data_IF_361339495066
#
_entry.id   IF_361339495066
#
_cell.length_a   1.000
_cell.length_b   1.000
_cell.length_c   1.000
_cell.angle_alpha   90.00
_cell.angle_beta   90.00
_cell.angle_gamma   90.00
#
_symmetry.space_group_name_H-M   'P 1'
#
loop_
_entity.id
_entity.type
_entity.pdbx_description
1 polymer ?
#
# COMPACT_ATOMS: atom_id res chain seq x y z
N UNK A 1 -51.86 24.78 -2.09
CA UNK A 1 -51.68 24.46 -1.23
C UNK A 1 -51.38 23.08 -0.67
N UNK A 2 -51.78 21.81 -1.77
CA UNK A 2 -51.92 20.11 -1.95
C UNK A 2 -50.65 19.59 -2.83
N UNK A 3 -49.91 20.52 -3.60
CA UNK A 3 -49.09 19.77 -5.01
C UNK A 3 -47.31 19.44 -3.95
N UNK A 4 -47.19 20.48 -3.04
CA UNK A 4 -46.04 20.37 -2.57
C UNK A 4 -45.58 19.99 -1.18
N UNK A 5 -46.36 18.91 -0.42
CA UNK A 5 -45.89 18.04 0.24
C UNK A 5 -46.32 16.18 -0.19
N UNK A 6 -46.87 16.37 -1.45
CA UNK A 6 -46.60 14.93 -1.96
C UNK A 6 -45.21 14.63 -2.81
N UNK A 7 -45.01 15.86 -3.17
CA UNK A 7 -43.01 15.73 -3.69
C UNK A 7 -42.50 15.06 -2.72
N UNK A 8 -42.52 16.17 -1.94
CA UNK A 8 -41.24 16.21 -0.87
C UNK A 8 -41.54 14.58 -0.07
N UNK A 9 -42.47 14.46 0.25
CA UNK A 9 -42.68 12.81 0.81
C UNK A 9 -42.01 11.92 -0.37
N UNK A 10 -42.16 11.38 -1.27
CA UNK A 10 -41.62 11.01 -2.35
C UNK A 10 -40.46 10.91 -2.73
N UNK A 11 -40.18 12.27 -2.50
CA UNK A 11 -38.46 12.30 -2.92
C UNK A 11 -37.61 11.76 -1.39
N UNK A 12 -38.28 12.04 0.00
CA UNK A 12 -37.57 11.84 1.10
C UNK A 12 -37.94 10.53 1.38
N UNK A 13 -39.07 9.55 0.99
CA UNK A 13 -39.40 8.41 0.89
C UNK A 13 -38.16 7.25 -0.23
N UNK A 14 -37.81 8.21 -1.11
CA UNK A 14 -36.75 7.50 -2.68
C UNK A 14 -35.28 7.93 -1.78
N UNK A 15 -34.81 8.71 -1.48
CA UNK A 15 -33.28 8.97 -0.74
C UNK A 15 -33.31 8.06 0.43
N UNK A 16 -34.02 7.99 1.10
CA UNK A 16 -34.25 7.21 2.22
C UNK A 16 -33.62 5.40 2.04
N UNK A 17 -34.75 5.04 0.78
CA UNK A 17 -34.20 4.05 0.23
C UNK A 17 -33.12 3.64 -0.27
N UNK A 18 -32.57 4.79 -1.01
CA UNK A 18 -30.98 4.79 -1.86
C UNK A 18 -30.28 4.59 -0.66
N UNK A 19 -30.24 5.49 0.60
CA UNK A 19 -29.52 5.24 1.26
C UNK A 19 -29.42 3.59 2.25
N UNK A 20 -30.52 3.10 2.35
CA UNK A 20 -30.76 1.75 2.70
C UNK A 20 -30.60 0.82 2.11
N UNK A 21 -30.73 1.07 0.81
CA UNK A 21 -30.06 -0.27 -0.49
C UNK A 21 -28.71 -0.20 -0.26
N UNK A 22 -27.68 0.85 0.06
CA UNK A 22 -26.49 0.79 0.05
C UNK A 22 -25.82 0.19 1.22
N UNK A 23 -26.50 -0.11 2.30
CA UNK A 23 -25.18 -0.31 3.41
C UNK A 23 -26.57 -1.95 3.73
N UNK A 24 -25.64 -2.54 2.84
CA UNK A 24 -25.87 -4.17 3.11
C UNK A 24 -24.24 -4.81 3.34
N UNK A 25 -24.73 -4.59 4.93
CA UNK A 25 -23.16 -4.98 5.81
C UNK A 25 -23.39 -6.59 5.62
N UNK A 26 -22.46 -6.88 4.74
CA UNK A 26 -22.24 -8.31 4.36
C UNK A 26 -21.89 -9.12 6.26
N UNK A 27 -22.47 -9.47 6.53
CA UNK A 27 -21.52 -10.43 8.01
C UNK A 27 -21.28 -11.55 7.23
N UNK A 28 -19.88 -11.46 7.29
CA UNK A 28 -18.66 -12.38 6.85
C UNK A 28 -18.16 -12.21 8.71
N UNK A 29 -18.70 -14.20 8.42
CA UNK A 29 -17.49 -14.36 9.25
C UNK A 29 -16.35 -15.20 8.69
N UNK A 30 -14.79 -14.33 9.56
CA UNK A 30 -13.77 -14.08 9.58
C UNK A 30 -13.51 -15.27 10.18
N UNK A 31 -12.80 -15.94 9.42
CA UNK A 31 -11.53 -17.01 9.76
C UNK A 31 -10.93 -16.66 11.47
N UNK A 32 -11.59 -17.29 12.17
CA UNK A 32 -10.80 -16.95 13.60
C UNK A 32 -8.96 -17.49 13.93
N UNK A 33 -8.11 -16.58 12.89
CA UNK A 33 -7.15 -16.60 12.57
C UNK A 33 -5.99 -16.94 13.89
N UNK A 34 -4.82 -17.23 14.60
CA UNK A 34 -4.33 -16.79 15.43
C UNK A 34 -2.94 -15.74 15.04
N UNK A 35 -2.64 -14.93 16.06
CA UNK A 35 -1.44 -13.59 15.36
C UNK A 35 -0.19 -14.47 15.67
N UNK A 36 0.88 -14.31 14.31
CA UNK A 36 2.14 -14.48 14.56
C UNK A 36 2.78 -14.04 15.24
N UNK A 37 3.33 -14.40 16.20
CA UNK A 37 4.20 -13.84 17.10
C UNK A 37 5.79 -13.15 16.26
N UNK A 38 6.04 -11.74 16.06
CA UNK A 38 6.95 -11.73 15.79
C UNK A 38 8.24 -11.56 16.06
N UNK A 39 9.51 -11.97 15.50
CA UNK A 39 10.60 -12.50 15.92
C UNK A 39 11.82 -10.93 15.90
N UNK A 40 12.52 -10.98 17.30
CA UNK A 40 13.24 -10.03 17.38
C UNK A 40 14.57 -10.42 16.66
N UNK A 41 15.11 -9.46 16.27
CA UNK A 41 17.01 -9.57 16.00
C UNK A 41 17.35 -8.57 16.12
N UNK A 42 19.09 -9.43 16.00
CA UNK A 42 19.81 -8.03 16.20
C UNK A 42 19.86 -6.39 15.65
N UNK A 43 18.67 -5.70 15.80
CA UNK A 43 18.33 -4.45 15.21
C UNK A 43 19.49 -3.84 14.71
N UNK A 44 20.56 -3.57 16.17
CA UNK A 44 22.01 -2.82 15.81
C UNK A 44 22.77 -3.30 14.34
N UNK A 45 22.90 -4.11 14.32
CA UNK A 45 23.42 -4.88 13.21
C UNK A 45 23.08 -4.29 11.62
N UNK A 46 21.99 -3.86 11.55
CA UNK A 46 21.56 -3.08 10.61
C UNK A 46 21.87 -1.74 10.05
N UNK A 47 22.79 -1.13 11.24
CA UNK A 47 23.04 0.19 10.78
C UNK A 47 24.60 0.25 9.89
N UNK A 48 25.22 -0.91 10.04
CA UNK A 48 26.45 -0.75 9.10
C UNK A 48 25.84 -1.91 7.79
N UNK A 49 24.50 -1.91 7.39
CA UNK A 49 23.94 -2.52 6.11
C UNK A 49 24.03 -1.54 5.37
N UNK A 50 24.79 -1.60 4.08
CA UNK A 50 24.25 -0.99 2.61
C UNK A 50 23.54 -1.65 2.14
N UNK A 51 22.86 -2.42 2.10
CA UNK A 51 22.41 -3.83 1.31
C UNK A 51 21.60 -4.34 1.72
N UNK A 52 20.44 -5.18 1.22
CA UNK A 52 19.46 -6.57 1.25
C UNK A 52 20.53 -7.67 1.61
N UNK A 53 21.72 -7.76 0.50
CA UNK A 53 22.33 -8.77 1.12
C UNK A 53 23.42 -9.24 2.49
N UNK A 54 23.96 -7.52 2.96
CA UNK A 54 24.20 -7.67 4.18
C UNK A 54 23.18 -8.07 5.58
N UNK A 55 22.10 -8.05 4.67
CA UNK A 55 20.75 -8.40 5.91
C UNK A 55 20.83 -10.33 5.91
N UNK A 56 21.49 -10.73 5.27
CA UNK A 56 21.20 -12.40 5.44
C UNK A 56 21.45 -13.32 6.42
N UNK A 57 22.69 -12.45 7.09
CA UNK A 57 22.62 -13.11 8.52
C UNK A 57 22.16 -12.46 9.29
N UNK A 58 21.77 -11.62 9.37
CA UNK A 58 20.70 -11.17 10.24
C UNK A 58 19.56 -10.94 10.72
N UNK A 59 18.45 -10.81 9.68
CA UNK A 59 17.19 -11.33 9.56
C UNK A 59 16.84 -11.89 8.03
N UNK A 60 15.23 -12.93 8.27
CA UNK A 60 14.98 -13.83 6.85
C UNK A 60 14.13 -12.23 5.88
N UNK A 61 15.12 -11.83 4.94
CA UNK A 61 14.32 -11.35 4.17
C UNK A 61 13.85 -11.69 2.95
N UNK A 62 12.40 -11.15 2.69
CA UNK A 62 12.06 -12.29 0.86
C UNK A 62 11.86 -11.15 0.11
N UNK A 63 11.97 -11.55 -1.10
CA UNK A 63 11.78 -10.26 -1.82
C UNK A 63 9.76 -9.85 -2.35
N UNK A 64 9.31 -9.24 -2.23
CA UNK A 64 8.27 -8.90 -2.28
C UNK A 64 7.49 -9.53 -3.60
N UNK A 65 8.18 -9.67 -4.69
CA UNK A 65 7.79 -10.38 -5.41
C UNK A 65 7.14 -12.02 -5.54
N UNK A 66 8.51 -12.73 -5.07
CA UNK A 66 8.06 -13.80 -4.33
C UNK A 66 7.27 -14.25 -3.42
N UNK A 67 7.10 -13.07 -2.42
CA UNK A 67 6.07 -13.20 -1.92
C UNK A 67 4.74 -13.11 -2.21
N UNK A 68 4.65 -12.39 -3.41
CA UNK A 68 2.86 -12.39 -3.91
C UNK A 68 2.65 -13.61 -4.82
N UNK A 69 3.80 -13.93 -5.69
CA UNK A 69 3.80 -15.41 -6.39
C UNK A 69 3.66 -16.58 -5.59
N UNK A 70 4.06 -16.65 -4.14
CA UNK A 70 3.54 -18.06 -3.11
C UNK A 70 2.52 -17.81 -2.86
N UNK A 71 1.94 -16.42 -2.33
CA UNK A 71 1.09 -16.31 -1.12
C UNK A 71 0.23 -15.37 -1.70
N UNK A 72 0.06 -14.56 -2.55
CA UNK A 72 -0.84 -13.68 -2.89
C UNK A 72 -1.81 -14.76 -4.01
N UNK A 73 -3.34 -14.85 -3.59
CA UNK A 73 -3.89 -15.70 -4.59
C UNK A 73 -4.52 -14.36 -5.71
N UNK A 74 -4.27 -13.29 -5.88
CA UNK A 74 -4.67 -12.43 -6.73
C UNK A 74 -3.83 -12.71 -7.99
N UNK A 75 -4.20 -13.55 -8.95
CA UNK A 75 -3.17 -13.96 -10.30
C UNK A 75 -2.54 -12.51 -10.71
N UNK A 76 -3.18 -11.15 -10.70
CA UNK A 76 -3.27 -10.14 -11.39
C UNK A 76 -2.24 -9.12 -10.76
N UNK A 77 -1.78 -9.62 -9.01
CA UNK A 77 -1.14 -8.49 -8.42
C UNK A 77 0.23 -9.32 -8.93
N UNK A 78 0.24 -10.77 -9.07
CA UNK A 78 1.53 -11.33 -9.52
C UNK A 78 2.43 -10.85 -11.00
N UNK A 79 1.31 -10.10 -11.98
CA UNK A 79 1.54 -9.73 -13.12
C UNK A 79 2.36 -8.56 -12.83
N UNK A 80 2.20 -7.82 -11.71
CA UNK A 80 2.94 -6.43 -11.52
C UNK A 80 4.36 -7.11 -12.34
N UNK A 81 5.47 -5.93 -12.62
CA UNK A 81 6.59 -5.95 -12.78
C UNK A 81 7.66 -5.23 -11.22
N UNK A 82 7.32 -6.32 -10.33
CA UNK A 82 7.72 -6.13 -9.00
C UNK A 82 9.28 -6.64 -8.79
N UNK A 83 10.13 -6.70 -9.63
CA UNK A 83 11.90 -7.07 -10.01
C UNK A 83 11.98 -5.35 -9.72
N UNK A 84 11.42 -4.37 -10.72
CA UNK A 84 12.15 -3.29 -11.35
C UNK A 84 12.00 -2.81 -10.01
N UNK A 85 11.18 -2.52 -8.80
CA UNK A 85 10.74 -1.60 -7.68
C UNK A 85 11.93 -2.15 -6.54
N UNK A 86 12.35 -3.13 -6.89
CA UNK A 86 13.83 -3.62 -5.64
C UNK A 86 12.51 -3.94 -4.17
N UNK A 87 11.66 -3.99 -3.81
CA UNK A 87 11.27 -4.68 -2.31
C UNK A 87 11.57 -5.36 -2.23
N UNK A 88 11.40 -5.23 -1.01
CA UNK A 88 12.13 -6.41 -0.16
C UNK A 88 11.48 -6.30 1.35
N UNK A 89 10.90 -7.27 1.98
CA UNK A 89 10.60 -7.59 3.65
C UNK A 89 11.32 -8.73 4.32
N UNK A 90 10.89 -8.23 5.49
CA UNK A 90 11.56 -8.71 6.99
C UNK A 90 10.08 -10.69 6.84
N UNK A 91 10.61 -11.01 7.52
CA UNK A 91 9.50 -12.30 7.88
C UNK A 91 8.52 -11.96 9.07
N UNK A 92 8.83 -10.78 9.49
CA UNK A 92 7.64 -10.27 10.83
C UNK A 92 7.00 -9.51 9.89
N UNK A 93 7.16 -8.57 8.88
CA UNK A 93 6.26 -8.13 8.21
C UNK A 93 5.52 -8.99 7.15
N UNK A 94 5.71 -9.71 6.10
CA UNK A 94 4.86 -10.81 5.55
C UNK A 94 3.84 -11.85 6.39
N UNK A 95 4.64 -12.08 7.68
CA UNK A 95 3.86 -13.28 8.36
C UNK A 95 3.27 -12.47 9.54
N UNK A 96 1.93 -12.01 9.58
CA UNK A 96 0.65 -11.37 10.23
C UNK A 96 -0.12 -12.72 11.05
N UNK A 97 -0.39 -13.74 10.43
CA UNK A 97 -0.65 -14.78 11.01
C UNK A 97 -0.29 -15.71 10.86
N UNK A 98 -0.51 -16.84 11.80
CA UNK A 98 0.13 -18.24 11.69
C UNK A 98 -1.07 -18.98 10.05
N UNK A 99 0.44 -19.45 9.59
CA UNK A 99 -0.17 -20.17 8.47
C UNK A 99 -0.82 -21.63 8.59
N UNK A 100 -2.34 -21.40 8.04
CA UNK A 100 -2.96 -22.55 8.27
C UNK A 100 -3.21 -23.33 7.27
N UNK A 101 -3.36 -24.56 6.86
CA UNK A 101 -3.71 -25.03 5.96
C UNK A 101 -4.68 -24.95 5.43
N UNK A 102 -4.99 -24.66 4.16
CA UNK A 102 -6.34 -24.74 3.08
C UNK A 102 -6.80 -23.09 4.02
N UNK A 103 -6.22 -22.13 3.99
CA UNK A 103 -6.75 -20.56 4.52
C UNK A 103 -6.38 -19.50 2.97
N UNK A 104 -7.45 -19.51 2.10
CA UNK A 104 -7.53 -19.05 0.98
C UNK A 104 -7.49 -17.41 1.25
N UNK A 105 -7.69 -17.12 2.60
CA UNK A 105 -7.85 -15.56 2.98
C UNK A 105 -6.56 -14.80 3.85
N UNK A 106 -5.27 -15.11 3.07
CA UNK A 106 -4.30 -14.25 3.01
C UNK A 106 -4.24 -13.14 2.98
N UNK A 107 -4.92 -12.29 1.84
CA UNK A 107 -5.09 -11.56 1.45
C UNK A 107 -5.94 -10.64 2.42
N UNK A 108 -6.65 -11.04 3.21
CA UNK A 108 -7.26 -10.13 4.12
C UNK A 108 -6.22 -9.82 5.42
N UNK A 109 -5.53 -10.59 5.67
CA UNK A 109 -4.22 -10.56 6.52
C UNK A 109 -2.73 -10.28 6.10
N UNK A 110 -2.97 -9.05 5.38
CA UNK A 110 -1.54 -8.54 4.82
C UNK A 110 -1.82 -7.28 5.36
N UNK A 111 -0.17 -6.78 5.77
CA UNK A 111 -0.36 -5.82 6.95
C UNK A 111 -0.02 -5.07 5.67
N UNK A 112 -0.15 -3.53 6.00
CA UNK A 112 -0.04 -2.35 5.65
C UNK A 112 1.38 -1.72 5.36
N UNK A 113 1.97 -1.19 4.61
CA UNK A 113 3.22 -0.68 4.52
C UNK A 113 3.10 0.59 5.43
N UNK A 114 3.56 0.35 6.39
CA UNK A 114 3.56 2.07 7.13
C UNK A 114 5.04 2.64 7.40
N UNK A 115 5.85 1.67 7.71
CA UNK A 115 7.19 2.52 7.76
C UNK A 115 8.33 1.49 6.73
N UNK A 116 9.19 2.32 5.75
CA UNK A 116 9.94 1.99 4.79
C UNK A 116 11.54 1.94 5.07
N UNK A 117 12.66 1.44 4.65
CA UNK A 117 14.10 1.35 4.93
C UNK A 117 14.37 1.53 3.66
N UNK A 118 15.08 2.57 2.77
CA UNK A 118 16.03 3.17 1.94
C UNK A 118 17.35 2.96 1.66
N UNK A 119 17.83 1.98 1.10
CA UNK A 119 18.99 1.84 1.12
C UNK A 119 19.80 2.59 -0.19
N UNK A 120 21.16 3.33 -0.11
CA UNK A 120 22.27 3.79 -0.86
C UNK A 120 21.46 3.46 -2.68
N UNK A 121 21.91 1.95 -2.57
CA UNK A 121 21.62 1.43 -3.91
C UNK A 121 20.09 1.26 -4.47
N UNK A 122 18.61 1.78 -3.74
CA UNK A 122 18.18 2.53 -4.08
C UNK A 122 16.96 1.35 -3.61
N UNK A 123 17.50 -0.01 -3.21
CA UNK A 123 16.91 -1.03 -2.33
C UNK A 123 15.57 -0.70 -1.48
N UNK A 124 14.28 -1.35 -1.07
CA UNK A 124 13.68 -1.17 0.10
C UNK A 124 13.51 -2.06 0.25
N UNK A 125 13.40 -1.92 2.08
CA UNK A 125 13.04 -2.81 3.13
C UNK A 125 12.01 -2.59 3.95
N UNK A 126 10.74 -3.35 3.61
CA UNK A 126 9.52 -3.35 4.49
C UNK A 126 9.69 -4.03 6.07
N UNK A 127 9.34 -3.32 6.80
CA UNK A 127 9.82 -3.66 8.41
C UNK A 127 8.46 -3.40 9.04
N UNK A 128 7.97 -4.55 9.96
CA UNK A 128 6.75 -4.55 10.83
C UNK A 128 6.91 -2.97 11.82
N UNK A 129 5.75 -2.92 12.33
CA UNK A 129 5.58 -1.87 12.99
C UNK A 129 6.33 -1.78 14.46
N UNK A 130 6.44 -2.81 15.01
CA UNK A 130 7.08 -3.72 15.81
C UNK A 130 8.83 -2.82 15.64
N UNK A 131 9.60 -3.70 14.70
CA UNK A 131 10.66 -3.24 14.15
C UNK A 131 10.98 -2.11 13.92
N UNK A 132 9.91 -0.97 13.50
CA UNK A 132 10.24 0.33 12.95
C UNK A 132 10.58 0.85 14.55
N UNK A 133 9.72 0.48 16.03
CA UNK A 133 9.97 1.30 17.00
C UNK A 133 11.27 1.05 17.21
N UNK A 134 11.72 -0.46 17.41
CA UNK A 134 13.10 -0.64 17.99
C UNK A 134 14.13 -0.10 16.78
N UNK A 135 14.36 -0.03 15.58
CA UNK A 135 14.99 0.72 14.51
C UNK A 135 15.02 2.42 15.02
N UNK A 136 13.90 3.07 15.34
CA UNK A 136 13.76 4.56 15.69
C UNK A 136 14.25 4.72 17.10
N UNK A 137 14.33 3.86 18.00
CA UNK A 137 15.31 3.90 19.55
C UNK A 137 16.71 4.02 18.79
N UNK A 138 17.39 3.75 18.03
CA UNK A 138 18.97 3.40 17.15
C UNK A 138 19.35 4.77 16.88
N UNK A 139 18.33 5.74 17.04
CA UNK A 139 18.71 7.31 15.74
C UNK A 139 19.41 7.98 17.12
N UNK A 140 19.87 7.66 17.64
CA UNK A 140 21.91 7.82 17.74
C UNK A 140 22.63 7.45 17.19
N UNK A 141 22.39 6.49 16.39
CA UNK A 141 23.80 5.79 15.05
C UNK A 141 23.68 6.37 13.65
N UNK A 142 24.52 6.54 13.23
CA UNK A 142 24.95 6.17 12.38
C UNK A 142 24.27 5.50 10.91
N UNK A 143 23.12 6.25 10.22
CA UNK A 143 22.73 5.25 9.08
C UNK A 143 22.97 5.12 7.61
N UNK A 144 23.05 4.46 6.95
CA UNK A 144 23.63 3.58 6.27
C UNK A 144 22.36 3.74 5.05
N UNK A 145 21.48 4.12 5.53
CA UNK A 145 19.64 3.91 4.91
C UNK A 145 19.09 4.89 6.05
N UNK A 146 17.96 5.06 4.67
CA UNK A 146 16.95 6.23 5.31
C UNK A 146 15.69 5.73 5.81
N UNK A 147 15.22 5.84 6.96
CA UNK A 147 13.96 5.50 7.57
C UNK A 147 12.73 6.63 7.26
N UNK A 148 11.79 6.04 6.51
CA UNK A 148 10.62 6.76 6.33
C UNK A 148 9.56 6.35 6.26
N UNK A 149 8.55 7.21 7.04
CA UNK A 149 6.97 6.56 7.25
C UNK A 149 6.37 6.92 5.58
N UNK A 150 5.60 5.82 5.38
CA UNK A 150 5.33 6.04 4.01
C UNK A 150 4.09 7.10 4.10
N UNK A 151 3.47 7.23 4.57
CA UNK A 151 2.34 8.14 4.19
C UNK A 151 3.15 9.69 4.63
N UNK A 152 3.56 9.90 5.31
CA UNK A 152 4.70 11.16 4.89
C UNK A 152 5.23 10.95 3.30
N UNK A 153 6.06 10.33 3.18
CA UNK A 153 6.74 10.35 1.71
C UNK A 153 5.84 10.51 0.99
N UNK A 154 4.46 9.75 0.85
CA UNK A 154 3.15 10.30 0.18
C UNK A 154 2.67 11.85 0.08
N UNK A 155 2.98 12.57 1.49
CA UNK A 155 2.39 13.45 1.62
C UNK A 155 3.53 14.59 1.40
N UNK A 156 4.34 14.44 1.18
CA UNK A 156 5.92 15.03 0.40
C UNK A 156 5.76 15.02 -1.17
N UNK A 157 5.59 13.77 -1.89
CA UNK A 157 5.17 13.77 -3.08
C UNK A 157 3.96 14.86 -3.68
N UNK A 158 3.03 14.69 -2.92
CA UNK A 158 1.63 15.33 -3.01
C UNK A 158 2.09 17.54 -3.06
N UNK A 159 3.28 17.46 -2.42
CA UNK A 159 3.65 19.02 -2.38
C UNK A 159 4.60 19.17 -3.19
N UNK A 160 5.66 18.52 -3.59
CA UNK A 160 6.52 18.80 -4.02
C UNK A 160 6.89 18.09 -5.61
N UNK A 161 6.25 17.11 -5.83
CA UNK A 161 6.08 16.29 -7.12
C UNK A 161 7.11 15.47 -7.43
N UNK A 162 8.11 15.53 -8.96
CA UNK A 162 8.85 14.39 -9.16
C UNK A 162 9.61 14.85 -8.43
N UNK A 163 10.54 16.08 -8.16
CA UNK A 163 11.47 16.16 -7.70
C UNK A 163 11.63 16.20 -5.90
N UNK A 164 11.01 15.31 -5.32
CA UNK A 164 10.71 15.07 -3.72
C UNK A 164 11.71 14.42 -3.66
N UNK A 165 12.05 15.18 -2.54
CA UNK A 165 13.78 14.71 -1.69
C UNK A 165 13.52 13.90 -0.15
N UNK A 166 14.47 13.14 0.59
CA UNK A 166 13.84 12.64 1.72
C UNK A 166 14.27 13.86 2.62
N UNK A 167 14.75 14.88 2.22
CA UNK A 167 14.50 16.54 3.48
C UNK A 167 13.10 16.83 3.30
N UNK A 168 12.36 16.78 2.13
CA UNK A 168 11.12 17.14 2.19
C UNK A 168 10.43 15.98 2.84
N UNK A 169 10.67 15.15 2.83
CA UNK A 169 9.63 13.87 4.51
C UNK A 169 9.79 14.48 5.72
N UNK A 170 8.55 14.51 6.25
CA UNK A 170 8.76 14.63 7.60
C UNK A 170 9.20 13.63 8.25
N UNK A 171 10.01 13.79 9.22
CA UNK A 171 10.60 12.81 9.93
C UNK A 171 11.35 11.95 9.69
N UNK A 172 11.92 12.13 8.19
CA UNK A 172 12.97 11.40 7.43
C UNK A 172 14.35 11.10 8.05
N UNK A 173 14.76 10.05 9.16
CA UNK A 173 15.63 10.00 9.74
C UNK A 173 16.91 8.91 8.65
N UNK A 174 18.45 9.32 8.73
CA UNK A 174 19.16 8.98 7.90
C UNK A 174 20.52 9.30 7.41
N UNK A 175 20.74 9.09 6.14
CA UNK A 175 22.27 9.55 5.41
C UNK A 175 21.45 10.08 4.34
N UNK A 176 22.15 10.80 3.93
CA UNK A 176 21.97 11.51 2.09
C UNK A 176 20.80 11.68 2.06
N UNK A 177 19.86 13.04 2.76
CA UNK A 177 18.99 12.97 2.45
C UNK A 177 18.11 14.61 1.55
N UNK A 178 19.42 14.41 1.50
CA UNK A 178 19.56 15.07 -0.29
C UNK A 178 19.06 14.51 -1.57
N UNK A 179 18.81 13.11 -1.59
CA UNK A 179 18.50 12.37 -2.56
C UNK A 179 17.18 12.19 -3.20
N UNK A 180 17.16 12.33 -4.08
CA UNK A 180 15.32 11.99 -4.24
C UNK A 180 14.81 10.63 -4.27
N UNK A 181 12.98 10.73 -3.73
CA UNK A 181 12.59 9.26 -3.51
C UNK A 181 13.05 8.38 -4.65
N UNK A 182 12.80 7.07 -4.07
CA UNK A 182 12.62 5.93 -4.98
C UNK A 182 10.99 5.77 -5.73
N UNK A 183 10.73 6.47 -6.43
CA UNK A 183 9.44 6.46 -7.21
C UNK A 183 8.91 5.54 -7.28
N UNK A 184 9.34 4.84 -7.94
CA UNK A 184 9.29 3.46 -8.45
C UNK A 184 8.77 2.75 -7.28
N UNK A 185 9.80 2.45 -6.45
CA UNK A 185 9.25 1.58 -4.99
C UNK A 185 8.31 2.23 -4.16
N UNK A 186 8.09 3.50 -4.43
CA UNK A 186 6.81 3.85 -3.40
C UNK A 186 5.72 3.96 -4.37
N UNK A 187 5.41 4.20 -5.91
CA UNK A 187 4.24 3.38 -6.45
C UNK A 187 4.01 2.13 -6.36
N UNK A 188 5.06 1.06 -6.20
CA UNK A 188 4.91 0.15 -6.10
C UNK A 188 3.98 0.23 -4.49
N UNK A 189 4.45 0.21 -3.63
CA UNK A 189 4.16 0.23 -2.19
C UNK A 189 2.74 0.97 -2.14
N UNK A 190 2.57 2.02 -2.87
CA UNK A 190 0.92 2.59 -3.12
C UNK A 190 0.09 1.12 -3.64
N UNK A 191 0.25 0.78 -4.82
CA UNK A 191 -0.50 -0.24 -4.83
C UNK A 191 -0.38 -1.61 -3.71
N UNK A 192 0.55 -2.05 -3.53
CA UNK A 192 0.84 -2.90 -2.61
C UNK A 192 -0.61 -2.73 -1.18
N UNK A 193 -0.54 -1.44 -1.10
CA UNK A 193 -1.54 -0.75 0.22
C UNK A 193 -2.83 -1.07 -0.41
N UNK A 194 -3.36 -1.28 -1.63
CA UNK A 194 -4.09 -1.03 -2.25
C UNK A 194 -4.86 0.11 -2.60
N UNK A 195 -3.93 1.75 -2.41
CA UNK A 195 -4.25 2.69 -3.19
C UNK A 195 -3.77 3.25 -4.49
N UNK A 196 -4.77 3.12 -5.40
CA UNK A 196 -5.34 3.18 -6.71
C UNK A 196 -5.38 4.44 -7.24
N UNK A 197 -6.27 5.05 -6.52
CA UNK A 197 -6.15 6.67 -6.65
C UNK A 197 -5.74 7.26 -6.20
N UNK A 198 -4.39 7.85 -6.99
CA UNK A 198 -3.48 9.05 -6.56
C UNK A 198 -4.34 10.20 -6.65
N UNK A 199 -3.88 10.99 -5.67
CA UNK A 199 -4.77 12.61 -5.61
C UNK A 199 -4.02 13.20 -7.07
N UNK A 200 -4.75 14.40 -7.51
CA UNK A 200 -4.39 14.75 -8.80
C UNK A 200 -2.93 15.06 -9.19
N UNK A 201 -2.48 15.53 -7.49
CA UNK A 201 -1.09 16.06 -7.83
C UNK A 201 -0.24 15.08 -8.07
N UNK A 202 -0.21 13.92 -7.20
CA UNK A 202 0.61 12.35 -7.55
C UNK A 202 0.19 11.43 -8.74
N UNK A 203 -1.00 11.76 -9.52
CA UNK A 203 -1.78 11.41 -10.45
C UNK A 203 -0.62 11.96 -11.62
N UNK A 204 -0.65 13.85 -11.54
CA UNK A 204 0.90 14.03 -12.82
C UNK A 204 2.12 13.20 -12.39
N UNK A 205 2.35 13.30 -11.42
CA UNK A 205 3.64 12.67 -10.72
C UNK A 205 4.19 11.10 -11.10
N UNK A 206 3.28 10.43 -10.52
CA UNK A 206 2.94 9.15 -10.60
C UNK A 206 2.85 8.02 -11.90
N UNK A 207 1.76 9.00 -12.90
CA UNK A 207 1.11 8.43 -14.51
C UNK A 207 2.25 7.57 -15.34
N UNK A 208 3.87 8.45 -15.02
CA UNK A 208 4.11 7.52 -15.57
C UNK A 208 5.05 6.28 -15.06
N UNK A 209 4.89 6.66 -13.85
CA UNK A 209 5.46 4.74 -13.04
C UNK A 209 5.10 4.17 -12.86
N UNK A 210 3.54 4.90 -12.38
CA UNK A 210 2.07 3.56 -12.69
C UNK A 210 1.76 3.31 -13.81
N UNK A 211 2.15 3.80 -14.79
CA UNK A 211 1.84 3.33 -16.33
C UNK A 211 2.73 2.24 -16.32
N UNK A 212 4.40 2.33 -16.50
CA UNK A 212 5.30 1.24 -16.16
C UNK A 212 5.24 0.16 -15.21
N UNK A 213 4.46 0.64 -14.18
CA UNK A 213 4.15 -0.82 -12.86
C UNK A 213 3.19 -1.36 -13.36
N UNK A 214 2.16 -0.62 -13.94
CA UNK A 214 0.77 -0.84 -14.27
C UNK A 214 -0.08 -1.23 -15.70
N UNK A 215 1.59 -1.04 -16.74
CA UNK A 215 1.26 -1.75 -18.06
C UNK A 215 0.52 -3.12 -18.36
N UNK A 216 0.43 -3.75 -18.09
CA UNK A 216 0.02 -5.41 -17.50
C UNK A 216 -1.54 -5.47 -17.29
N UNK A 217 -1.69 -4.16 -16.42
CA UNK A 217 -2.74 -4.52 -15.61
C UNK A 217 -4.21 -3.74 -15.93
N UNK A 218 -4.89 -4.87 -15.98
CA UNK A 218 -6.61 -4.34 -16.30
C UNK A 218 -7.54 -3.61 -15.06
N UNK A 219 -7.99 -2.53 -14.85
CA UNK A 219 -8.91 -1.65 -14.19
C UNK A 219 -9.56 -2.84 -12.76
N UNK A 220 -10.36 -4.03 -13.93
CA UNK A 220 -10.91 -4.63 -12.90
C UNK A 220 -10.09 -5.57 -11.99
N UNK A 221 -8.84 -6.04 -12.44
CA UNK A 221 -7.78 -6.35 -11.44
C UNK A 221 -7.69 -5.93 -9.86
N UNK A 222 -7.41 -4.61 -9.98
CA UNK A 222 -7.58 -3.54 -8.98
C UNK A 222 -8.69 -3.26 -8.13
N UNK A 223 -9.51 -3.24 -8.59
CA UNK A 223 -11.07 -3.40 -8.01
C UNK A 223 -11.15 -4.48 -7.01
N UNK A 224 -10.58 -5.91 -7.76
CA UNK A 224 -10.46 -7.10 -6.89
C UNK A 224 -9.71 -7.32 -6.13
N UNK A 225 -8.32 -6.66 -5.81
CA UNK A 225 -7.42 -6.36 -4.89
C UNK A 225 -8.36 -5.55 -3.91
N UNK A 226 -8.91 -4.23 -4.01
CA UNK A 226 -9.24 -3.69 -2.68
C UNK A 226 -10.01 -4.15 -1.80
N UNK A 227 -11.34 -4.80 -3.15
CA UNK A 227 -12.62 -5.47 -2.52
C UNK A 227 -11.80 -6.64 -1.71
N UNK A 228 -10.17 -7.48 -2.05
CA UNK A 228 -10.31 -8.36 -1.50
C UNK A 228 -9.63 -8.57 -0.04
N UNK A 229 -9.31 -6.87 0.32
CA UNK A 229 -8.86 -6.65 1.35
C UNK A 229 -10.10 -5.66 2.64
N UNK A 230 -11.24 -6.34 2.48
CA UNK A 230 -12.82 -6.01 3.02
C UNK A 230 -13.19 -4.28 2.45
N UNK A 231 -14.61 -5.10 2.78
CA UNK A 231 -15.03 -3.13 2.50
C UNK A 231 -14.70 -2.01 2.45
N UNK A 232 -14.79 -1.71 1.21
CA UNK A 232 -13.91 -0.02 0.49
C UNK A 232 -14.07 0.98 1.57
N UNK A 233 -15.41 0.81 2.61
CA UNK A 233 -15.37 2.25 3.06
C UNK A 233 -14.10 2.41 4.48
N UNK A 234 -13.70 1.70 4.64
CA UNK A 234 -12.33 1.34 5.48
C UNK A 234 -11.00 1.94 4.97
N UNK A 235 -10.86 2.60 3.22
CA UNK A 235 -9.97 2.84 2.53
C UNK A 235 -10.54 3.58 1.51
N UNK A 236 -10.08 5.06 2.16
CA UNK A 236 -10.50 6.05 1.39
C UNK A 236 -10.23 6.90 0.03
N UNK A 237 -9.43 6.03 -0.32
CA UNK A 237 -8.32 6.17 -1.41
C UNK A 237 -8.37 4.76 -2.29
N UNK A 238 -9.16 4.38 -2.11
CA UNK A 238 -9.52 2.69 -2.82
C UNK A 238 -10.60 2.68 -3.63
N UNK A 239 -11.86 3.19 -3.22
CA UNK A 239 -12.74 3.37 -4.10
C UNK A 239 -12.72 3.48 -5.46
N UNK A 240 -12.89 2.91 -6.80
CA UNK A 240 -13.17 2.99 -7.87
C UNK A 240 -14.58 3.48 -7.88
N UNK A 241 -14.51 4.99 -8.66
CA UNK A 241 -15.80 5.19 -9.12
C UNK A 241 -16.67 4.35 -9.47
N UNK A 242 -18.45 4.27 -8.47
CA UNK A 242 -19.31 3.69 -9.00
C UNK A 242 -20.19 4.41 -9.08
N UNK A 243 -20.10 4.97 -10.41
CA UNK A 243 -21.29 5.61 -11.66
C UNK A 243 -21.32 4.34 -12.64
N UNK A 244 -23.04 4.32 -12.40
CA UNK A 244 -23.67 3.67 -12.83
C UNK A 244 -23.45 4.01 -14.42
N UNK A 245 -23.99 3.67 -15.35
CA UNK A 245 -23.75 3.59 -16.76
C UNK A 245 -24.59 5.68 -17.01
N UNK A 246 -23.58 5.87 -17.54
CA UNK A 246 -23.36 6.39 -18.91
C UNK A 246 -22.47 7.67 -19.31
N UNK A 247 -22.09 7.91 -20.09
CA UNK A 247 -21.15 8.82 -20.53
C UNK A 247 -20.42 9.77 -19.77
N UNK A 248 -19.26 9.41 -19.27
CA UNK A 248 -18.03 9.73 -19.31
C UNK A 248 -16.82 8.62 -18.34
N UNK A 249 -16.16 9.22 -19.12
CA UNK A 249 -14.63 8.57 -19.06
C UNK A 249 -14.17 7.19 -20.08
N UNK A 250 -13.81 7.45 -21.01
CA UNK A 250 -13.30 7.05 -22.22
C UNK A 250 -11.27 7.46 -22.08
N UNK A 251 -11.40 7.96 -21.48
CA UNK A 251 -10.06 9.18 -21.62
C UNK A 251 -9.10 7.94 -21.06
N UNK A 252 -8.78 7.28 -20.22
CA UNK A 252 -8.15 6.62 -19.47
C UNK A 252 -7.16 5.60 -20.35
N UNK A 253 -7.71 5.52 -21.28
CA UNK A 253 -6.62 4.73 -22.20
C UNK A 253 -6.67 4.85 -23.64
N UNK A 254 -6.68 5.79 -24.55
CA UNK A 254 -6.59 6.50 -25.19
C UNK A 254 -6.27 7.82 -25.61
N UNK A 255 -4.62 7.79 -24.90
CA UNK A 255 -3.63 8.35 -25.20
C UNK A 255 -2.35 8.25 -25.21
#
# INVERSE_FOLDING_TARGET
MSLIVRTLSGACERELRVEEEEEREQDREVAVCKPMKEKRWAYSRILDARSIEDLRDIVNVVSMENYIREWITLTNLADLVWTSAQIFGTENFFATIKAQRGLDCVNEFLRVIDVILIFENGQVLLVSECEADHLLELSSGNYNFRLVNFAFACEAIDRTGENTQFRDVPMALGCRLDEDNPMLSIAACYVFNGEIMPTDSQQAVLHSVFYELLHSIRQTTIGNLVTSRGNGTKWPRSALPQHGSDDCNAEFLNA
#
